data_IF_776314120601
#
_entry.id   IF_776314120601
#
_cell.length_a   1.000
_cell.length_b   1.000
_cell.length_c   1.000
_cell.angle_alpha   90.00
_cell.angle_beta   90.00
_cell.angle_gamma   90.00
#
_symmetry.space_group_name_H-M   'P 1'
#
loop_
_entity.id
_entity.type
_entity.pdbx_description
1 polymer ?
#
# COMPACT_ATOMS: atom_id res chain seq x y z
N UNK A 1 -7.26 15.34 2.48
CA UNK A 1 -6.55 14.32 3.25
C UNK A 1 -6.33 14.75 4.95
N UNK A 2 -5.98 13.89 5.30
CA UNK A 2 -5.93 13.98 7.30
C UNK A 2 -4.69 13.43 7.80
N UNK A 3 -4.18 14.97 8.01
CA UNK A 3 -2.64 14.33 8.77
C UNK A 3 -2.92 12.96 9.93
N UNK A 4 -1.65 12.15 9.80
CA UNK A 4 -1.49 11.80 10.88
C UNK A 4 -1.40 12.24 12.59
N UNK A 5 -1.17 11.80 13.30
CA UNK A 5 -1.46 12.14 14.87
C UNK A 5 0.50 13.11 15.15
N UNK A 6 1.11 12.46 14.45
CA UNK A 6 2.61 13.55 13.90
C UNK A 6 2.26 14.53 13.04
N UNK A 7 1.49 15.04 12.21
CA UNK A 7 1.35 15.87 11.16
C UNK A 7 1.95 15.65 10.21
N UNK A 8 2.48 14.59 10.09
CA UNK A 8 3.28 13.93 8.71
C UNK A 8 2.18 13.73 7.27
N UNK A 9 2.03 14.69 6.32
CA UNK A 9 1.43 14.39 5.53
C UNK A 9 1.76 13.28 4.45
N UNK A 10 0.47 12.24 4.39
CA UNK A 10 0.86 11.08 4.14
C UNK A 10 0.62 11.28 2.59
N UNK A 11 1.70 11.20 2.02
CA UNK A 11 2.09 11.17 0.51
C UNK A 11 1.21 10.14 0.13
N UNK A 12 0.66 10.84 -1.38
CA UNK A 12 -0.44 9.86 -1.77
C UNK A 12 0.31 8.95 -2.93
N UNK A 13 0.46 8.09 -2.21
CA UNK A 13 0.99 6.66 -3.37
C UNK A 13 0.10 6.30 -4.24
N UNK A 14 -0.88 6.61 -4.56
CA UNK A 14 -2.09 6.30 -6.07
C UNK A 14 -1.19 6.84 -7.26
N UNK A 15 0.03 7.32 -7.00
CA UNK A 15 1.00 8.19 -8.21
C UNK A 15 1.36 7.06 -8.51
N UNK A 16 2.10 5.94 -7.94
CA UNK A 16 3.45 4.68 -7.83
C UNK A 16 2.77 3.87 -8.25
N UNK A 17 3.16 3.01 -10.01
CA UNK A 17 2.85 1.75 -10.00
C UNK A 17 2.52 0.85 -8.59
N UNK A 18 1.94 0.47 -8.40
CA UNK A 18 1.63 -0.69 -7.40
C UNK A 18 1.50 -2.26 -8.00
N UNK A 19 2.52 -2.81 -7.44
CA UNK A 19 2.73 -4.29 -7.69
C UNK A 19 2.53 -4.91 -6.18
N UNK A 20 2.05 -6.21 -6.94
CA UNK A 20 1.49 -7.53 -5.86
C UNK A 20 2.40 -8.95 -6.05
N UNK A 21 2.39 -9.91 -4.77
CA UNK A 21 3.32 -10.71 -4.69
C UNK A 21 2.99 -12.12 -3.81
N UNK A 22 2.52 -13.07 -4.33
CA UNK A 22 2.06 -14.57 -3.55
C UNK A 22 3.26 -14.44 -2.24
N UNK A 23 4.44 -14.63 -2.88
CA UNK A 23 5.50 -15.77 -2.23
C UNK A 23 7.02 -14.81 -2.75
N UNK A 24 6.77 -13.34 -3.17
CA UNK A 24 8.11 -12.84 -3.40
C UNK A 24 8.84 -13.32 -5.14
N UNK A 25 8.20 -14.58 -5.41
CA UNK A 25 8.86 -15.10 -7.07
C UNK A 25 8.30 -13.82 -7.85
N UNK A 26 7.27 -13.52 -7.90
CA UNK A 26 6.66 -12.74 -9.19
C UNK A 26 6.25 -11.71 -8.43
N UNK A 27 6.20 -10.45 -9.41
CA UNK A 27 5.19 -9.60 -9.24
C UNK A 27 4.20 -9.05 -10.33
N UNK A 28 3.01 -9.19 -9.80
CA UNK A 28 1.58 -8.48 -10.97
C UNK A 28 1.35 -7.14 -10.62
N UNK A 29 1.16 -5.82 -11.65
CA UNK A 29 0.93 -4.66 -11.14
C UNK A 29 -0.55 -5.10 -11.05
N UNK A 30 -1.29 -3.83 -9.78
CA UNK A 30 -2.52 -3.65 -9.73
C UNK A 30 -2.49 -2.41 -9.47
N UNK A 31 -3.48 -1.90 -10.24
CA UNK A 31 -4.20 -0.06 -9.41
C UNK A 31 -4.26 0.01 -8.18
N UNK A 32 -4.31 1.32 -7.68
CA UNK A 32 -4.85 1.63 -6.72
C UNK A 32 -5.94 1.64 -6.46
N UNK A 33 -6.98 2.01 -7.26
CA UNK A 33 -7.98 2.19 -7.59
C UNK A 33 -8.36 0.33 -7.11
N UNK A 34 -8.38 -0.17 -7.82
CA UNK A 34 -8.63 -1.77 -7.20
C UNK A 34 -8.07 -2.12 -5.66
N UNK A 35 -6.69 -1.96 -5.57
CA UNK A 35 -6.50 -2.10 -4.20
C UNK A 35 -7.42 -1.52 -3.13
N UNK A 36 -7.62 -0.11 -3.03
CA UNK A 36 -8.75 0.62 -2.50
C UNK A 36 -10.11 0.00 -2.54
N UNK A 37 -10.53 -0.50 -3.37
CA UNK A 37 -11.86 -0.94 -3.56
C UNK A 37 -11.84 -2.74 -2.78
N UNK A 38 -10.72 -3.23 -3.12
CA UNK A 38 -10.66 -4.44 -2.91
C UNK A 38 -9.96 -4.97 -1.25
N UNK A 39 -9.13 -4.62 -1.05
CA UNK A 39 -8.23 -4.18 0.58
C UNK A 39 -8.32 -3.35 1.45
N UNK A 40 -8.50 -2.46 0.92
CA UNK A 40 -7.66 -1.30 2.15
C UNK A 40 -8.84 -0.42 2.69
N UNK A 41 -10.30 -0.24 1.63
CA UNK A 41 -11.54 -0.62 2.42
C UNK A 41 -11.97 -1.12 3.50
N UNK A 42 -11.64 -2.70 3.51
CA UNK A 42 -12.09 -3.37 4.84
C UNK A 42 -10.45 -2.98 5.43
N UNK A 43 -9.88 -2.07 5.90
CA UNK A 43 -8.73 -1.96 6.92
C UNK A 43 -9.09 -0.86 7.77
N UNK A 44 -8.98 -1.18 8.89
CA UNK A 44 -8.92 -0.50 10.16
C UNK A 44 -7.87 0.67 9.91
N UNK A 45 -8.06 2.46 10.17
CA UNK A 45 -6.90 3.50 10.11
C UNK A 45 -5.91 3.08 10.77
N UNK A 46 -5.93 2.50 11.84
CA UNK A 46 -4.57 2.14 12.22
C UNK A 46 -3.58 1.31 11.10
N UNK A 47 -4.24 0.22 10.82
CA UNK A 47 -3.63 -0.62 9.80
C UNK A 47 -3.27 -0.07 8.44
N UNK A 48 -4.67 0.85 8.15
CA UNK A 48 -4.03 1.40 6.50
C UNK A 48 -3.15 2.73 6.71
N UNK A 49 -2.76 3.33 7.94
CA UNK A 49 -1.55 4.15 7.89
C UNK A 49 -0.48 3.62 7.71
N UNK A 50 -0.67 2.38 9.01
CA UNK A 50 0.83 1.36 8.58
C UNK A 50 1.26 1.07 7.00
N UNK A 51 0.73 0.21 7.02
CA UNK A 51 0.14 0.11 4.97
C UNK A 51 1.04 1.11 4.24
N UNK A 52 0.36 2.16 4.61
CA UNK A 52 0.96 3.47 3.35
C UNK A 52 2.05 3.83 3.85
N UNK A 53 2.44 4.03 5.43
CA UNK A 53 4.21 4.14 5.94
C UNK A 53 4.81 3.17 5.22
N UNK A 54 4.48 1.95 5.15
CA UNK A 54 5.90 1.15 4.70
C UNK A 54 5.75 0.80 3.35
N UNK A 55 4.44 0.67 2.75
CA UNK A 55 5.13 0.41 1.44
C UNK A 55 5.54 2.03 0.45
N UNK A 56 5.36 3.13 0.91
CA UNK A 56 5.68 4.59 0.64
C UNK A 56 7.37 4.46 0.38
N UNK A 57 8.09 3.69 1.94
CA UNK A 57 9.36 3.48 1.66
C UNK A 57 10.09 2.40 1.36
N UNK A 58 9.02 2.16 0.10
CA UNK A 58 9.32 0.82 -0.87
C UNK A 58 9.69 -0.53 -0.18
N UNK A 59 9.43 -0.44 0.89
CA UNK A 59 9.06 -1.75 1.53
C UNK A 59 7.76 -2.32 1.10
N UNK A 60 7.72 -3.80 0.94
CA UNK A 60 6.78 -4.63 1.11
C UNK A 60 5.92 -4.95 2.02
N UNK A 61 4.53 -4.76 2.15
CA UNK A 61 3.94 -4.88 3.47
C UNK A 61 2.71 -6.29 2.82
N UNK A 62 2.31 -7.62 3.82
CA UNK A 62 1.56 -8.57 3.45
C UNK A 62 -0.18 -7.79 3.91
N UNK A 63 -1.07 -7.67 3.40
CA UNK A 63 -2.12 -8.03 3.50
C UNK A 63 -2.88 -8.94 3.26
N UNK A 64 -3.85 -10.00 3.67
CA UNK A 64 -4.29 -11.09 3.49
C UNK A 64 -3.08 -12.25 2.76
N UNK A 65 -3.34 -12.66 1.87
CA UNK A 65 -2.99 -14.03 0.85
C UNK A 65 -1.46 -13.03 -0.11
N UNK A 66 -1.71 -11.86 -0.10
CA UNK A 66 -0.68 -11.23 -0.64
C UNK A 66 0.48 -9.99 -0.12
N UNK A 67 1.73 -10.08 -0.58
CA UNK A 67 2.26 -8.93 -0.17
C UNK A 67 2.41 -7.76 -1.58
N UNK A 68 2.49 -6.51 -0.84
CA UNK A 68 2.11 -5.39 -1.78
C UNK A 68 3.08 -4.32 -1.76
N UNK A 69 3.61 -3.25 -2.90
CA UNK A 69 5.08 -2.69 -3.06
C UNK A 69 4.45 -1.43 -3.87
N UNK A 70 5.44 -0.62 -3.76
CA UNK A 70 5.37 0.62 -4.80
C UNK A 70 6.23 0.00 -6.04
N UNK A 71 6.34 -0.29 -6.59
CA UNK A 71 7.33 -0.20 -8.07
C UNK A 71 8.04 0.65 -7.79
N UNK A 72 9.57 1.04 -7.05
CA UNK A 72 10.36 1.55 -7.81
C UNK A 72 11.53 1.55 -8.68
N UNK A 73 10.83 1.47 -10.04
CA UNK A 73 11.49 1.04 -11.12
C UNK A 73 13.21 2.14 -11.12
#
# INVERSE_FOLDING_TARGET
>A
MTPDQYHIEMEDISRYPLQRSADYSFWEEISFEELQKTILAKLTDEKLKTFLGVVRNGSAFKLGDYFYRINAG
#
